data_IF_634153930443
#
_entry.id   IF_634153930443
#
_cell.length_a   1.000
_cell.length_b   1.000
_cell.length_c   1.000
_cell.angle_alpha   90.00
_cell.angle_beta   90.00
_cell.angle_gamma   90.00
#
_symmetry.space_group_name_H-M   'P 1'
#
loop_
_entity.id
_entity.type
_entity.pdbx_description
1 polymer ?
2 non-polymer ?
3 non-polymer ?
4 non-polymer ?
5 water ?
#
# COMPACT_ATOMS: atom_id res chain seq x y z
N UNK A 6 25.34 -6.31 -20.64
CA UNK A 6 23.92 -5.99 -20.32
C UNK A 6 23.46 -4.75 -21.08
N UNK A 7 22.54 -4.92 -22.04
CA UNK A 7 22.03 -3.80 -22.83
C UNK A 7 21.00 -3.00 -22.05
N UNK A 8 20.89 -1.70 -22.36
CA UNK A 8 19.96 -0.82 -21.66
C UNK A 8 18.86 -0.29 -22.59
N UNK A 9 17.73 0.09 -22.00
CA UNK A 9 16.61 0.62 -22.78
C UNK A 9 17.03 1.97 -23.36
N UNK A 10 16.39 2.36 -24.46
CA UNK A 10 16.68 3.61 -25.13
C UNK A 10 16.20 4.80 -24.30
N UNK A 11 16.48 6.01 -24.80
CA UNK A 11 16.03 7.21 -24.11
C UNK A 11 16.82 7.66 -22.89
N UNK A 12 17.93 6.98 -22.58
CA UNK A 12 18.73 7.36 -21.43
C UNK A 12 19.34 8.75 -21.59
N UNK A 13 19.17 9.60 -20.59
CA UNK A 13 19.70 10.96 -20.63
C UNK A 13 21.19 11.03 -20.28
N UNK A 14 21.95 10.09 -20.86
CA UNK A 14 23.40 10.03 -20.66
C UNK A 14 23.81 9.89 -19.20
N UNK A 15 24.35 10.97 -18.63
CA UNK A 15 24.84 11.01 -17.25
C UNK A 15 23.81 10.57 -16.19
N UNK A 16 22.59 11.06 -16.34
CA UNK A 16 21.51 10.80 -15.40
C UNK A 16 20.80 9.49 -15.71
N UNK A 17 21.01 8.97 -16.92
CA UNK A 17 20.38 7.74 -17.32
C UNK A 17 18.90 7.99 -17.54
N UNK A 18 18.06 7.18 -16.90
CA UNK A 18 16.63 7.34 -17.07
C UNK A 18 15.97 7.91 -15.82
N UNK A 19 16.77 8.57 -14.98
CA UNK A 19 16.27 9.14 -13.73
C UNK A 19 15.08 10.07 -13.90
N UNK A 20 15.18 11.01 -14.83
CA UNK A 20 14.09 11.95 -15.04
C UNK A 20 12.81 11.28 -15.53
N UNK A 21 12.94 10.29 -16.41
CA UNK A 21 11.76 9.59 -16.91
C UNK A 21 11.14 8.78 -15.77
N UNK A 22 12.00 8.28 -14.90
CA UNK A 22 11.57 7.49 -13.77
C UNK A 22 10.76 8.34 -12.79
N UNK A 23 11.06 9.64 -12.75
CA UNK A 23 10.37 10.57 -11.86
C UNK A 23 9.09 11.14 -12.45
N UNK A 24 8.79 10.81 -13.70
CA UNK A 24 7.60 11.36 -14.34
C UNK A 24 6.70 10.31 -14.96
N UNK A 25 7.29 9.30 -15.59
CA UNK A 25 6.51 8.24 -16.20
C UNK A 25 7.24 6.92 -16.01
N UNK A 26 7.34 6.45 -14.76
CA UNK A 26 8.02 5.18 -14.48
C UNK A 26 7.41 4.00 -15.21
N UNK A 27 6.08 3.94 -15.32
CA UNK A 27 5.44 2.84 -16.01
C UNK A 27 5.79 2.80 -17.50
N UNK A 28 5.84 3.97 -18.13
CA UNK A 28 6.17 4.02 -19.55
C UNK A 28 7.60 3.55 -19.75
N UNK A 29 8.49 3.93 -18.84
CA UNK A 29 9.88 3.53 -18.91
C UNK A 29 10.04 2.02 -18.78
N UNK A 30 9.41 1.45 -17.74
CA UNK A 30 9.51 0.02 -17.50
C UNK A 30 8.92 -0.80 -18.62
N UNK A 31 7.84 -0.30 -19.22
CA UNK A 31 7.20 -1.00 -20.32
C UNK A 31 8.09 -0.97 -21.56
N UNK A 32 8.78 0.14 -21.79
CA UNK A 32 9.68 0.24 -22.95
C UNK A 32 10.86 -0.70 -22.76
N UNK A 33 11.29 -0.88 -21.52
CA UNK A 33 12.39 -1.80 -21.23
C UNK A 33 11.99 -3.21 -21.65
N UNK A 34 10.75 -3.60 -21.37
CA UNK A 34 10.29 -4.94 -21.73
C UNK A 34 10.08 -5.04 -23.24
N UNK A 35 9.44 -4.04 -23.81
CA UNK A 35 9.19 -4.03 -25.26
C UNK A 35 10.50 -4.12 -26.02
N UNK A 36 11.52 -3.41 -25.55
CA UNK A 36 12.80 -3.41 -26.22
C UNK A 36 13.73 -4.57 -25.87
N UNK A 37 13.79 -4.96 -24.60
CA UNK A 37 14.71 -6.01 -24.18
C UNK A 37 14.14 -7.32 -23.67
N UNK A 38 12.82 -7.43 -23.58
CA UNK A 38 12.24 -8.68 -23.12
C UNK A 38 12.14 -8.87 -21.61
N UNK A 39 12.26 -10.12 -21.17
CA UNK A 39 12.15 -10.48 -19.75
C UNK A 39 13.23 -9.96 -18.82
N UNK A 40 14.37 -9.55 -19.36
CA UNK A 40 15.43 -9.01 -18.53
C UNK A 40 16.05 -7.83 -19.26
N UNK A 41 15.93 -6.65 -18.68
CA UNK A 41 16.48 -5.45 -19.28
C UNK A 41 17.02 -4.55 -18.20
N UNK A 42 17.62 -3.43 -18.58
CA UNK A 42 18.18 -2.50 -17.61
C UNK A 42 17.91 -1.04 -17.90
N UNK A 43 17.94 -0.23 -16.84
CA UNK A 43 17.79 1.19 -16.95
C UNK A 43 18.61 1.76 -15.80
N UNK A 44 19.03 3.01 -15.91
CA UNK A 44 19.87 3.58 -14.86
C UNK A 44 19.26 4.77 -14.17
N UNK A 45 19.57 4.89 -12.88
CA UNK A 45 19.12 6.01 -12.07
C UNK A 45 20.45 6.67 -11.69
N UNK A 46 20.87 7.61 -12.53
CA UNK A 46 22.15 8.27 -12.33
C UNK A 46 23.21 7.17 -12.48
N UNK A 47 23.99 6.93 -11.44
CA UNK A 47 25.03 5.91 -11.51
C UNK A 47 24.59 4.50 -11.17
N UNK A 48 23.40 4.37 -10.57
CA UNK A 48 22.84 3.10 -10.15
C UNK A 48 22.29 2.29 -11.33
N UNK A 49 22.61 1.00 -11.35
CA UNK A 49 22.14 0.10 -12.39
C UNK A 49 20.90 -0.63 -11.90
N UNK A 50 19.84 -0.64 -12.69
CA UNK A 50 18.62 -1.34 -12.31
C UNK A 50 18.29 -2.44 -13.31
N UNK A 51 18.31 -3.69 -12.86
CA UNK A 51 17.99 -4.82 -13.71
C UNK A 51 16.50 -5.12 -13.53
N UNK A 52 15.72 -4.82 -14.56
CA UNK A 52 14.28 -5.03 -14.52
C UNK A 52 13.86 -6.39 -15.08
N UNK A 53 13.20 -7.19 -14.24
CA UNK A 53 12.73 -8.52 -14.61
C UNK A 53 11.24 -8.51 -14.88
N UNK A 54 10.80 -9.30 -15.85
CA UNK A 54 9.38 -9.41 -16.18
C UNK A 54 9.13 -10.79 -16.79
N UNK A 55 7.87 -11.23 -16.77
CA UNK A 55 7.57 -12.53 -17.31
C UNK A 55 7.62 -13.55 -16.18
N UNK A 56 6.95 -14.68 -16.37
CA UNK A 56 6.88 -15.73 -15.35
C UNK A 56 8.21 -16.27 -14.85
N UNK A 57 9.07 -16.67 -15.78
CA UNK A 57 10.37 -17.24 -15.41
C UNK A 57 11.21 -16.29 -14.57
N UNK A 58 11.38 -15.07 -15.06
CA UNK A 58 12.19 -14.06 -14.34
C UNK A 58 11.54 -13.65 -13.01
N UNK A 59 10.22 -13.49 -13.00
CA UNK A 59 9.55 -13.10 -11.76
C UNK A 59 9.70 -14.20 -10.71
N UNK A 60 9.62 -15.46 -11.15
CA UNK A 60 9.74 -16.54 -10.18
C UNK A 60 11.11 -16.47 -9.52
N UNK A 61 12.14 -16.18 -10.32
CA UNK A 61 13.49 -16.07 -9.77
C UNK A 61 13.47 -14.99 -8.68
N UNK A 62 12.89 -13.84 -9.02
CA UNK A 62 12.80 -12.72 -8.10
C UNK A 62 12.11 -13.07 -6.78
N UNK A 63 10.89 -13.59 -6.88
CA UNK A 63 10.10 -13.92 -5.71
C UNK A 63 10.55 -15.12 -4.90
N UNK A 64 11.39 -15.97 -5.47
CA UNK A 64 11.90 -17.13 -4.74
C UNK A 64 13.29 -16.85 -4.17
N UNK A 65 13.85 -15.69 -4.49
CA UNK A 65 15.17 -15.30 -4.00
C UNK A 65 15.15 -14.91 -2.52
N UNK A 66 16.03 -15.56 -1.75
CA UNK A 66 16.12 -15.27 -0.34
C UNK A 66 16.74 -13.91 -0.12
N UNK A 67 16.44 -13.30 1.03
CA UNK A 67 16.97 -11.97 1.33
C UNK A 67 18.49 -11.92 1.35
N UNK A 68 19.14 -13.08 1.32
CA UNK A 68 20.59 -13.12 1.32
C UNK A 68 21.19 -12.97 -0.07
N UNK A 69 20.36 -13.21 -1.09
CA UNK A 69 20.81 -13.08 -2.48
C UNK A 69 20.30 -11.77 -3.05
N UNK A 70 19.04 -11.47 -2.77
CA UNK A 70 18.40 -10.23 -3.20
C UNK A 70 17.89 -9.59 -1.91
N UNK A 71 18.63 -8.59 -1.44
CA UNK A 71 18.30 -7.92 -0.19
C UNK A 71 17.36 -6.73 -0.35
N UNK A 72 16.41 -6.59 0.59
CA UNK A 72 15.47 -5.48 0.56
C UNK A 72 16.08 -4.33 1.35
N UNK A 73 17.04 -4.67 2.21
CA UNK A 73 17.72 -3.72 3.08
C UNK A 73 17.92 -2.30 2.57
N UNK A 74 18.77 -2.14 1.56
CA UNK A 74 19.03 -0.80 1.04
C UNK A 74 18.34 -0.56 -0.30
N UNK A 75 17.31 -1.34 -0.59
CA UNK A 75 16.61 -1.21 -1.86
C UNK A 75 15.66 -0.02 -1.92
N UNK A 76 15.27 0.49 -0.75
CA UNK A 76 14.34 1.61 -0.67
C UNK A 76 14.91 2.75 0.19
N UNK A 77 15.96 3.43 -0.29
CA UNK A 77 16.59 4.53 0.46
C UNK A 77 15.66 5.68 0.86
N UNK A 78 14.52 5.80 0.19
CA UNK A 78 13.59 6.86 0.53
C UNK A 78 12.87 6.59 1.84
N UNK A 79 12.90 5.34 2.32
CA UNK A 79 12.24 4.98 3.57
C UNK A 79 13.05 5.23 4.82
N UNK A 80 14.38 5.19 4.70
CA UNK A 80 15.21 5.39 5.88
C UNK A 80 14.93 6.69 6.64
N UNK A 81 14.81 7.83 5.93
CA UNK A 81 14.55 9.07 6.66
C UNK A 81 13.15 9.10 7.28
N UNK A 82 12.29 8.21 6.79
CA UNK A 82 10.91 8.13 7.27
C UNK A 82 10.77 7.26 8.51
N UNK A 83 11.31 6.05 8.49
CA UNK A 83 11.24 5.17 9.65
C UNK A 83 12.15 5.73 10.72
N UNK A 84 13.19 6.43 10.27
CA UNK A 84 14.12 7.03 11.21
C UNK A 84 15.49 6.41 11.18
N UNK A 85 16.51 7.26 11.03
CA UNK A 85 17.89 6.81 11.02
C UNK A 85 18.14 6.12 12.36
N UNK A 86 18.00 6.89 13.44
CA UNK A 86 18.19 6.34 14.77
C UNK A 86 17.08 5.34 15.05
N UNK A 87 17.18 4.19 14.39
CA UNK A 87 16.20 3.14 14.54
C UNK A 87 16.89 1.80 14.66
N UNK A 88 16.18 0.82 15.22
CA UNK A 88 16.72 -0.52 15.38
C UNK A 88 15.94 -1.45 14.45
N UNK A 89 15.65 -0.95 13.24
CA UNK A 89 14.94 -1.71 12.22
C UNK A 89 15.94 -2.68 11.60
N UNK A 90 16.76 -3.28 12.45
CA UNK A 90 17.75 -4.24 11.98
C UNK A 90 17.13 -5.62 11.91
N UNK A 91 15.83 -5.68 12.21
CA UNK A 91 15.11 -6.92 12.16
C UNK A 91 14.93 -7.28 10.69
N UNK A 92 15.31 -8.50 10.33
CA UNK A 92 15.17 -8.94 8.95
C UNK A 92 13.76 -8.58 8.50
N UNK A 93 13.59 -8.12 7.25
CA UNK A 93 12.25 -7.77 6.78
C UNK A 93 11.25 -8.88 7.05
N UNK A 94 11.76 -10.11 7.20
CA UNK A 94 10.91 -11.26 7.47
C UNK A 94 10.52 -11.25 8.95
N UNK A 95 11.44 -10.81 9.80
CA UNK A 95 11.21 -10.73 11.23
C UNK A 95 10.13 -9.69 11.48
N UNK A 96 10.22 -8.58 10.75
CA UNK A 96 9.25 -7.51 10.87
C UNK A 96 7.85 -8.03 10.53
N UNK A 97 7.73 -8.65 9.36
CA UNK A 97 6.46 -9.21 8.92
C UNK A 97 5.92 -10.12 10.01
N UNK A 98 6.81 -10.91 10.59
CA UNK A 98 6.43 -11.85 11.64
C UNK A 98 5.85 -11.12 12.87
N UNK A 99 6.51 -10.08 13.31
CA UNK A 99 6.03 -9.33 14.47
C UNK A 99 4.69 -8.67 14.20
N UNK A 100 4.55 -8.01 13.05
CA UNK A 100 3.29 -7.36 12.72
C UNK A 100 2.17 -8.37 12.70
N UNK A 101 2.41 -9.50 12.04
CA UNK A 101 1.40 -10.54 11.94
C UNK A 101 0.90 -10.97 13.32
N UNK A 102 1.83 -11.39 14.17
CA UNK A 102 1.48 -11.86 15.50
C UNK A 102 0.80 -10.80 16.37
N UNK A 103 1.09 -9.54 16.12
CA UNK A 103 0.51 -8.48 16.91
C UNK A 103 -0.87 -8.04 16.43
N UNK A 104 -1.07 -8.01 15.11
CA UNK A 104 -2.34 -7.54 14.56
C UNK A 104 -2.98 -8.28 13.39
N UNK A 105 -2.27 -9.21 12.77
CA UNK A 105 -2.83 -9.91 11.62
C UNK A 105 -3.24 -11.37 11.82
N UNK A 106 -3.44 -11.78 13.07
CA UNK A 106 -3.85 -13.16 13.33
C UNK A 106 -5.29 -13.35 12.85
N UNK A 107 -5.60 -14.51 12.31
CA UNK A 107 -6.93 -14.77 11.81
C UNK A 107 -8.02 -14.45 12.81
N UNK A 108 -7.83 -14.87 14.06
CA UNK A 108 -8.82 -14.63 15.10
C UNK A 108 -9.07 -13.16 15.39
N UNK A 109 -8.23 -12.28 14.85
CA UNK A 109 -8.40 -10.85 15.07
C UNK A 109 -9.21 -10.19 13.96
N UNK A 110 -9.34 -10.88 12.83
CA UNK A 110 -10.04 -10.33 11.67
C UNK A 110 -11.46 -9.83 11.89
N UNK A 111 -12.28 -10.60 12.60
CA UNK A 111 -13.66 -10.20 12.85
C UNK A 111 -13.70 -8.87 13.61
N UNK A 112 -12.86 -8.73 14.62
CA UNK A 112 -12.82 -7.49 15.38
C UNK A 112 -12.38 -6.33 14.51
N UNK A 113 -11.44 -6.60 13.59
CA UNK A 113 -10.95 -5.55 12.71
C UNK A 113 -12.04 -5.09 11.75
N UNK A 114 -12.81 -6.03 11.23
CA UNK A 114 -13.89 -5.69 10.31
C UNK A 114 -14.88 -4.76 11.01
N UNK A 115 -15.17 -5.05 12.28
CA UNK A 115 -16.09 -4.23 13.06
C UNK A 115 -15.50 -2.84 13.29
N UNK A 116 -14.19 -2.80 13.56
CA UNK A 116 -13.49 -1.54 13.77
C UNK A 116 -13.55 -0.70 12.49
N UNK A 117 -13.22 -1.32 11.37
CA UNK A 117 -13.24 -0.65 10.08
C UNK A 117 -14.65 -0.15 9.78
N UNK A 118 -15.65 -0.98 10.02
CA UNK A 118 -17.04 -0.60 9.78
C UNK A 118 -17.34 0.66 10.60
N UNK A 119 -16.94 0.62 11.86
CA UNK A 119 -17.15 1.75 12.75
C UNK A 119 -16.45 2.99 12.21
N UNK A 120 -15.20 2.85 11.79
CA UNK A 120 -14.44 3.99 11.27
C UNK A 120 -15.08 4.59 10.02
N UNK A 121 -15.68 3.76 9.19
CA UNK A 121 -16.32 4.26 7.97
C UNK A 121 -17.56 5.06 8.35
N UNK A 122 -18.37 4.52 9.25
CA UNK A 122 -19.56 5.22 9.68
C UNK A 122 -19.21 6.57 10.30
N UNK A 123 -18.09 6.62 11.02
CA UNK A 123 -17.62 7.85 11.66
C UNK A 123 -17.19 8.87 10.61
N UNK A 124 -16.62 8.40 9.50
CA UNK A 124 -16.20 9.26 8.40
C UNK A 124 -17.36 9.83 7.61
N UNK A 125 -18.43 9.06 7.42
CA UNK A 125 -19.56 9.53 6.64
C UNK A 125 -20.72 10.05 7.50
N UNK A 126 -20.48 10.18 8.80
CA UNK A 126 -21.48 10.64 9.74
C UNK A 126 -22.19 11.93 9.33
N UNK A 127 -21.43 12.90 8.83
CA UNK A 127 -21.99 14.18 8.43
C UNK A 127 -22.18 14.36 6.93
N UNK A 128 -22.23 13.25 6.19
CA UNK A 128 -22.41 13.35 4.75
C UNK A 128 -23.79 13.89 4.38
N UNK A 129 -24.80 13.54 5.16
CA UNK A 129 -26.13 14.02 4.86
C UNK A 129 -26.73 13.29 3.68
N UNK A 130 -27.74 13.91 3.07
CA UNK A 130 -28.46 13.32 1.95
C UNK A 130 -27.67 13.23 0.65
N UNK A 131 -26.89 14.26 0.34
CA UNK A 131 -26.12 14.27 -0.88
C UNK A 131 -24.99 15.27 -0.80
N UNK A 132 -24.02 15.13 -1.68
CA UNK A 132 -22.88 16.04 -1.67
C UNK A 132 -21.78 15.54 -2.56
N UNK A 133 -20.55 15.94 -2.25
CA UNK A 133 -19.42 15.54 -3.06
C UNK A 133 -18.15 15.44 -2.22
N UNK A 134 -17.29 14.50 -2.58
CA UNK A 134 -16.03 14.30 -1.86
C UNK A 134 -14.90 14.12 -2.85
N UNK A 135 -13.68 14.25 -2.37
CA UNK A 135 -12.51 14.02 -3.20
C UNK A 135 -12.01 12.67 -2.75
N UNK A 136 -11.90 11.73 -3.69
CA UNK A 136 -11.48 10.37 -3.38
C UNK A 136 -10.18 10.28 -2.59
N UNK A 137 -9.15 11.00 -3.02
CA UNK A 137 -7.89 10.96 -2.30
C UNK A 137 -8.05 11.47 -0.88
N UNK A 138 -8.66 12.64 -0.73
CA UNK A 138 -8.84 13.20 0.60
C UNK A 138 -9.63 12.27 1.50
N UNK A 139 -10.71 11.71 0.97
CA UNK A 139 -11.54 10.81 1.77
C UNK A 139 -10.83 9.51 2.16
N UNK A 140 -10.40 8.74 1.17
CA UNK A 140 -9.77 7.47 1.48
C UNK A 140 -8.40 7.56 2.15
N UNK A 141 -7.66 8.64 1.91
CA UNK A 141 -6.36 8.78 2.56
C UNK A 141 -6.60 8.94 4.06
N UNK A 142 -7.57 9.77 4.42
CA UNK A 142 -7.86 9.99 5.83
C UNK A 142 -8.53 8.78 6.48
N UNK A 143 -9.50 8.17 5.78
CA UNK A 143 -10.18 7.00 6.31
C UNK A 143 -9.21 5.89 6.66
N UNK A 144 -8.29 5.58 5.76
CA UNK A 144 -7.33 4.52 6.00
C UNK A 144 -6.29 4.85 7.09
N UNK A 145 -6.11 6.12 7.39
CA UNK A 145 -5.20 6.48 8.49
C UNK A 145 -5.88 5.99 9.77
N UNK A 146 -7.19 6.18 9.84
CA UNK A 146 -7.95 5.77 11.03
C UNK A 146 -8.15 4.25 11.12
N UNK A 147 -8.45 3.62 10.00
CA UNK A 147 -8.64 2.17 10.03
C UNK A 147 -7.30 1.50 10.36
N UNK A 148 -6.22 1.97 9.74
CA UNK A 148 -4.90 1.40 9.98
C UNK A 148 -4.45 1.55 11.44
N UNK A 149 -4.52 2.78 11.95
CA UNK A 149 -4.10 3.03 13.32
C UNK A 149 -5.00 2.31 14.32
N UNK A 150 -6.31 2.35 14.09
CA UNK A 150 -7.24 1.68 15.00
C UNK A 150 -7.03 0.16 15.03
N UNK A 151 -6.80 -0.44 13.86
CA UNK A 151 -6.60 -1.90 13.80
C UNK A 151 -5.21 -2.38 14.17
N UNK A 152 -4.19 -1.72 13.63
CA UNK A 152 -2.81 -2.14 13.87
C UNK A 152 -2.22 -1.67 15.19
N UNK A 153 -2.69 -0.53 15.69
CA UNK A 153 -2.18 -0.02 16.96
C UNK A 153 -3.20 -0.18 18.09
N UNK A 154 -4.42 0.31 17.85
CA UNK A 154 -5.47 0.20 18.84
C UNK A 154 -6.48 1.33 18.73
N UNK A 155 -7.73 1.06 19.09
CA UNK A 155 -8.74 2.10 18.99
C UNK A 155 -8.46 3.25 19.94
N UNK A 156 -7.93 2.92 21.12
CA UNK A 156 -7.62 3.95 22.11
C UNK A 156 -6.62 4.92 21.50
N UNK A 157 -5.58 4.40 20.85
CA UNK A 157 -4.59 5.26 20.24
C UNK A 157 -5.22 6.09 19.13
N UNK A 158 -5.96 5.44 18.24
CA UNK A 158 -6.61 6.16 17.14
C UNK A 158 -7.50 7.28 17.67
N UNK A 159 -8.24 7.03 18.74
CA UNK A 159 -9.12 8.05 19.30
C UNK A 159 -8.37 9.26 19.84
N UNK A 160 -7.07 9.13 20.04
CA UNK A 160 -6.29 10.24 20.55
C UNK A 160 -5.67 11.02 19.38
N UNK A 161 -6.06 10.65 18.17
CA UNK A 161 -5.54 11.30 16.97
C UNK A 161 -6.56 12.24 16.35
N UNK A 162 -6.06 13.19 15.57
CA UNK A 162 -6.91 14.14 14.88
C UNK A 162 -6.32 14.36 13.49
N UNK A 163 -6.89 15.32 12.75
CA UNK A 163 -6.43 15.59 11.40
C UNK A 163 -4.94 15.86 11.23
N UNK A 164 -4.29 16.35 12.29
CA UNK A 164 -2.86 16.66 12.24
C UNK A 164 -2.05 15.42 11.87
N UNK A 165 -2.33 14.32 12.54
CA UNK A 165 -1.61 13.09 12.28
C UNK A 165 -1.70 12.72 10.80
N UNK A 166 -2.91 12.70 10.26
CA UNK A 166 -3.13 12.36 8.86
C UNK A 166 -2.35 13.28 7.91
N UNK A 167 -2.38 14.57 8.18
CA UNK A 167 -1.70 15.55 7.36
C UNK A 167 -0.18 15.35 7.37
N UNK A 168 0.41 15.11 8.54
CA UNK A 168 1.85 14.88 8.64
C UNK A 168 2.26 13.59 7.94
N UNK A 169 1.46 12.55 8.13
CA UNK A 169 1.74 11.26 7.51
C UNK A 169 1.77 11.42 5.99
N UNK A 170 0.84 12.22 5.46
CA UNK A 170 0.77 12.49 4.03
C UNK A 170 2.08 13.11 3.54
N UNK A 171 2.63 14.03 4.32
CA UNK A 171 3.88 14.69 3.95
C UNK A 171 5.01 13.68 3.94
N UNK A 172 4.88 12.62 4.73
CA UNK A 172 5.91 11.58 4.71
C UNK A 172 5.88 10.90 3.34
N UNK A 173 4.68 10.54 2.88
CA UNK A 173 4.53 9.87 1.59
C UNK A 173 4.94 10.76 0.41
N UNK A 174 4.69 12.06 0.53
CA UNK A 174 5.07 12.97 -0.55
C UNK A 174 6.57 13.23 -0.50
N UNK A 175 7.24 12.68 0.52
CA UNK A 175 8.68 12.86 0.63
C UNK A 175 9.46 11.69 0.06
N UNK A 176 8.83 10.90 -0.82
CA UNK A 176 9.48 9.74 -1.42
C UNK A 176 9.88 9.92 -2.89
N UNK A 177 10.30 11.12 -3.26
CA UNK A 177 10.72 11.42 -4.61
C UNK A 177 11.84 10.43 -4.97
N UNK A 178 11.83 9.89 -6.21
CA UNK A 178 12.86 8.94 -6.64
C UNK A 178 14.28 9.49 -6.53
N UNK A 179 14.42 10.80 -6.35
CA UNK A 179 15.75 11.40 -6.21
C UNK A 179 16.47 10.82 -4.98
N UNK A 180 15.71 10.13 -4.12
CA UNK A 180 16.32 9.52 -2.94
C UNK A 180 17.35 8.45 -3.34
N UNK A 181 17.27 7.98 -4.58
CA UNK A 181 18.23 6.99 -5.07
C UNK A 181 19.58 7.65 -5.37
N UNK A 182 19.58 8.98 -5.40
CA UNK A 182 20.80 9.75 -5.61
C UNK A 182 21.28 10.04 -4.17
N UNK A 183 20.40 10.65 -3.39
CA UNK A 183 20.69 11.00 -2.00
C UNK A 183 19.36 11.32 -1.29
N UNK A 184 19.01 10.54 -0.25
CA UNK A 184 17.74 10.82 0.44
C UNK A 184 17.75 12.15 1.19
N UNK A 185 18.89 12.82 1.21
CA UNK A 185 18.99 14.11 1.89
C UNK A 185 19.37 15.27 0.97
N UNK A 186 19.01 15.18 -0.30
CA UNK A 186 19.28 16.28 -1.23
C UNK A 186 18.54 17.48 -0.66
N UNK A 187 19.07 18.68 -0.87
CA UNK A 187 18.40 19.87 -0.34
C UNK A 187 17.22 20.32 -1.19
N UNK A 188 16.15 19.53 -1.19
CA UNK A 188 14.95 19.87 -1.94
C UNK A 188 13.80 20.04 -0.94
N UNK A 189 12.83 20.89 -1.28
CA UNK A 189 11.74 21.15 -0.35
C UNK A 189 10.89 19.96 0.07
N UNK A 190 10.61 19.02 -0.83
CA UNK A 190 9.78 17.89 -0.45
C UNK A 190 10.46 17.04 0.63
N UNK A 191 11.79 16.94 0.57
CA UNK A 191 12.54 16.18 1.57
C UNK A 191 12.58 16.95 2.88
N UNK A 192 12.59 18.28 2.80
CA UNK A 192 12.59 19.10 4.01
C UNK A 192 11.24 18.94 4.73
N UNK A 193 10.15 19.00 3.96
CA UNK A 193 8.80 18.84 4.52
C UNK A 193 8.68 17.45 5.16
N UNK A 194 9.35 16.48 4.54
CA UNK A 194 9.34 15.10 5.02
C UNK A 194 9.97 15.01 6.40
N UNK A 195 11.16 15.59 6.55
CA UNK A 195 11.85 15.55 7.83
C UNK A 195 11.10 16.32 8.92
N UNK A 196 10.49 17.46 8.59
CA UNK A 196 9.74 18.22 9.58
C UNK A 196 8.51 17.42 9.98
N UNK A 197 7.89 16.76 9.01
CA UNK A 197 6.71 15.96 9.27
C UNK A 197 7.03 14.83 10.26
N UNK A 198 8.18 14.18 10.11
CA UNK A 198 8.49 13.12 11.05
C UNK A 198 8.68 13.69 12.46
N UNK A 199 9.31 14.86 12.57
CA UNK A 199 9.49 15.45 13.89
C UNK A 199 8.11 15.82 14.45
N UNK A 200 7.20 16.22 13.57
CA UNK A 200 5.87 16.59 14.01
C UNK A 200 5.13 15.38 14.57
N UNK A 201 5.33 14.22 13.93
CA UNK A 201 4.69 12.98 14.37
C UNK A 201 5.28 12.49 15.70
N UNK A 202 6.60 12.61 15.85
CA UNK A 202 7.23 12.19 17.11
C UNK A 202 6.66 13.03 18.24
N UNK A 203 6.44 14.32 17.97
CA UNK A 203 5.89 15.23 18.98
C UNK A 203 4.48 14.82 19.39
N UNK A 204 3.67 14.42 18.42
CA UNK A 204 2.29 14.01 18.71
C UNK A 204 2.28 12.75 19.54
N UNK A 205 3.16 11.81 19.22
CA UNK A 205 3.25 10.56 19.95
C UNK A 205 3.82 10.79 21.34
N UNK A 206 4.83 11.64 21.45
CA UNK A 206 5.46 11.94 22.73
C UNK A 206 4.41 12.50 23.68
N UNK A 207 3.54 13.32 23.14
CA UNK A 207 2.48 13.94 23.92
C UNK A 207 1.56 12.86 24.49
N UNK A 208 1.13 11.95 23.62
CA UNK A 208 0.27 10.86 24.04
C UNK A 208 0.99 9.98 25.05
N UNK A 209 2.26 9.71 24.80
CA UNK A 209 3.07 8.88 25.70
C UNK A 209 3.10 9.46 27.10
N UNK A 210 3.38 10.75 27.19
CA UNK A 210 3.47 11.40 28.48
C UNK A 210 2.13 11.32 29.22
N UNK A 211 1.05 11.36 28.46
CA UNK A 211 -0.27 11.26 29.07
C UNK A 211 -0.52 9.86 29.59
N UNK A 212 -0.04 8.84 28.88
CA UNK A 212 -0.21 7.45 29.29
C UNK A 212 0.61 7.20 30.56
N UNK A 213 1.85 7.68 30.54
CA UNK A 213 2.76 7.51 31.67
C UNK A 213 2.33 8.30 32.90
N UNK A 214 1.78 9.50 32.67
CA UNK A 214 1.33 10.35 33.77
C UNK A 214 0.08 9.81 34.45
N UNK A 215 -0.76 9.12 33.69
CA UNK A 215 -2.00 8.56 34.21
C UNK A 215 -2.20 7.16 33.67
N UNK A 216 -1.44 6.18 34.17
CA UNK A 216 -1.54 4.80 33.72
C UNK A 216 -2.98 4.32 33.56
N UNK A 217 -3.29 3.64 32.45
CA UNK A 217 -4.64 3.12 32.16
C UNK A 217 -5.22 2.35 33.32
N UNK A 218 -6.21 2.95 33.98
CA UNK A 218 -6.88 2.31 35.12
C UNK A 218 -7.54 1.01 34.69
N UNK A 219 -7.99 0.99 33.43
CA UNK A 219 -8.64 -0.17 32.85
C UNK A 219 -7.61 -1.28 32.60
N UNK A 220 -7.59 -1.78 31.37
CA UNK A 220 -6.66 -2.85 30.96
C UNK A 220 -7.18 -3.52 29.69
N UNK A 221 -8.49 -3.48 29.49
CA UNK A 221 -9.11 -4.10 28.33
C UNK A 221 -9.04 -3.16 27.13
N UNK A 222 -8.57 -1.94 27.37
CA UNK A 222 -8.44 -0.95 26.30
C UNK A 222 -6.98 -0.84 25.89
N UNK A 223 -6.12 -1.55 26.63
CA UNK A 223 -4.69 -1.55 26.37
C UNK A 223 -4.39 -1.71 24.88
N UNK A 224 -3.50 -0.87 24.35
CA UNK A 224 -3.15 -0.95 22.94
C UNK A 224 -1.65 -1.13 22.75
N UNK A 225 -1.21 -1.14 21.49
CA UNK A 225 0.21 -1.33 21.18
C UNK A 225 1.12 -0.28 21.79
N UNK A 226 0.61 0.94 22.00
CA UNK A 226 1.44 1.97 22.61
C UNK A 226 1.71 1.56 24.06
N UNK A 227 0.68 1.07 24.74
CA UNK A 227 0.84 0.65 26.13
C UNK A 227 1.88 -0.46 26.20
N UNK A 228 1.78 -1.40 25.26
CA UNK A 228 2.71 -2.51 25.22
C UNK A 228 4.16 -2.04 25.08
N UNK A 229 4.42 -1.19 24.09
CA UNK A 229 5.75 -0.68 23.84
C UNK A 229 6.32 0.16 24.98
N UNK A 230 5.47 0.98 25.59
CA UNK A 230 5.90 1.83 26.69
C UNK A 230 6.41 0.99 27.88
N UNK A 231 5.77 -0.15 28.12
CA UNK A 231 6.12 -1.00 29.25
C UNK A 231 7.39 -1.83 29.11
N UNK A 232 7.86 -2.02 27.87
CA UNK A 232 9.07 -2.81 27.67
C UNK A 232 10.31 -2.16 28.29
N UNK A 233 11.10 -2.97 29.00
CA UNK A 233 12.31 -2.48 29.64
C UNK A 233 13.57 -3.13 29.10
N UNK A 234 14.63 -2.33 28.96
CA UNK A 234 15.90 -2.84 28.49
C UNK A 234 16.48 -3.64 29.66
N UNK A 235 17.57 -4.36 29.43
CA UNK A 235 18.13 -5.14 30.50
C UNK A 235 18.53 -4.26 31.69
N UNK A 236 19.08 -3.08 31.42
CA UNK A 236 19.49 -2.15 32.47
C UNK A 236 18.30 -1.73 33.33
N UNK A 237 17.10 -2.01 32.86
CA UNK A 237 15.92 -1.65 33.63
C UNK A 237 15.29 -0.33 33.22
N UNK A 238 15.90 0.31 32.23
CA UNK A 238 15.41 1.58 31.72
C UNK A 238 14.44 1.32 30.57
N UNK A 239 13.38 2.14 30.42
CA UNK A 239 12.42 1.93 29.34
C UNK A 239 13.18 1.65 28.04
N UNK A 240 12.79 0.59 27.35
CA UNK A 240 13.46 0.20 26.12
C UNK A 240 13.30 1.16 24.95
N UNK A 241 12.09 1.68 24.75
CA UNK A 241 11.84 2.55 23.60
C UNK A 241 11.55 4.02 23.90
N UNK A 242 12.13 4.88 23.08
CA UNK A 242 11.94 6.33 23.19
C UNK A 242 10.76 6.70 22.31
N UNK A 243 10.28 7.93 22.45
CA UNK A 243 9.16 8.39 21.63
C UNK A 243 9.57 8.31 20.16
N UNK A 244 10.83 8.59 19.88
CA UNK A 244 11.33 8.55 18.50
C UNK A 244 11.23 7.16 17.88
N UNK A 245 11.67 6.14 18.62
CA UNK A 245 11.62 4.78 18.11
C UNK A 245 10.19 4.24 18.00
N UNK A 246 9.34 4.58 18.97
CA UNK A 246 7.95 4.14 18.94
C UNK A 246 7.29 4.76 17.71
N UNK A 247 7.55 6.04 17.48
CA UNK A 247 6.99 6.73 16.33
C UNK A 247 7.45 6.05 15.05
N UNK A 248 8.74 5.74 14.98
CA UNK A 248 9.29 5.06 13.82
C UNK A 248 8.62 3.71 13.60
N UNK A 249 8.40 2.98 14.69
CA UNK A 249 7.76 1.68 14.61
C UNK A 249 6.31 1.81 14.17
N UNK A 250 5.60 2.81 14.69
CA UNK A 250 4.21 3.02 14.29
C UNK A 250 4.15 3.42 12.82
N UNK A 251 5.06 4.30 12.41
CA UNK A 251 5.09 4.73 11.01
C UNK A 251 5.32 3.50 10.12
N UNK A 252 6.23 2.64 10.54
CA UNK A 252 6.55 1.45 9.77
C UNK A 252 5.36 0.48 9.71
N UNK A 253 4.71 0.27 10.85
CA UNK A 253 3.56 -0.63 10.92
C UNK A 253 2.48 -0.24 9.92
N UNK A 254 2.29 1.06 9.74
CA UNK A 254 1.24 1.58 8.86
C UNK A 254 1.61 1.93 7.44
N UNK A 255 2.89 2.20 7.19
CA UNK A 255 3.27 2.63 5.84
C UNK A 255 2.89 1.72 4.68
N UNK A 256 3.30 0.47 4.71
CA UNK A 256 2.98 -0.42 3.61
C UNK A 256 1.48 -0.58 3.40
N UNK A 257 0.70 -0.50 4.48
CA UNK A 257 -0.73 -0.66 4.36
C UNK A 257 -1.58 0.58 4.14
N UNK A 258 -1.00 1.76 4.34
CA UNK A 258 -1.80 2.95 4.16
C UNK A 258 -2.06 3.39 2.71
N UNK A 259 -1.02 3.82 2.01
CA UNK A 259 -1.22 4.28 0.64
C UNK A 259 -1.72 3.20 -0.30
N UNK A 260 -1.38 1.94 -0.02
CA UNK A 260 -1.84 0.83 -0.86
C UNK A 260 -3.35 0.63 -0.69
N UNK A 261 -3.80 0.58 0.56
CA UNK A 261 -5.22 0.39 0.84
C UNK A 261 -6.03 1.62 0.40
N UNK A 262 -5.48 2.81 0.63
CA UNK A 262 -6.12 4.06 0.25
C UNK A 262 -6.30 4.14 -1.27
N UNK A 263 -5.22 3.89 -2.01
CA UNK A 263 -5.29 3.95 -3.46
C UNK A 263 -6.15 2.85 -4.04
N UNK A 264 -6.13 1.68 -3.42
CA UNK A 264 -6.92 0.57 -3.93
C UNK A 264 -8.43 0.80 -3.74
N UNK A 265 -8.79 1.44 -2.63
CA UNK A 265 -10.20 1.72 -2.37
C UNK A 265 -10.69 2.76 -3.39
N UNK A 266 -9.88 3.77 -3.67
CA UNK A 266 -10.24 4.80 -4.63
C UNK A 266 -10.43 4.20 -6.02
N UNK A 267 -9.49 3.39 -6.46
CA UNK A 267 -9.58 2.78 -7.79
C UNK A 267 -10.70 1.75 -7.93
N UNK A 268 -11.04 1.09 -6.84
CA UNK A 268 -12.14 0.12 -6.87
C UNK A 268 -13.43 0.90 -7.14
N UNK A 269 -13.59 2.05 -6.49
CA UNK A 269 -14.78 2.86 -6.70
C UNK A 269 -14.76 3.49 -8.09
N UNK A 270 -13.58 3.91 -8.53
CA UNK A 270 -13.46 4.50 -9.86
C UNK A 270 -13.85 3.47 -10.93
N UNK A 271 -13.37 2.24 -10.81
CA UNK A 271 -13.73 1.22 -11.80
C UNK A 271 -15.21 0.87 -11.73
N UNK A 272 -15.79 0.85 -10.54
CA UNK A 272 -17.22 0.55 -10.42
C UNK A 272 -18.04 1.63 -11.12
N UNK A 273 -17.67 2.89 -10.91
CA UNK A 273 -18.37 4.00 -11.54
C UNK A 273 -18.16 4.01 -13.05
N UNK A 274 -17.00 3.54 -13.50
CA UNK A 274 -16.68 3.48 -14.93
C UNK A 274 -17.42 2.34 -15.63
N UNK A 275 -17.86 1.35 -14.87
CA UNK A 275 -18.55 0.21 -15.46
C UNK A 275 -19.87 -0.01 -14.76
N UNK A 276 -20.89 0.68 -15.29
CA UNK A 276 -22.26 0.65 -14.77
C UNK A 276 -22.82 -0.73 -14.49
N UNK A 277 -22.55 -1.68 -15.37
CA UNK A 277 -23.07 -3.02 -15.15
C UNK A 277 -22.36 -3.77 -14.02
N UNK A 278 -21.08 -3.50 -13.83
CA UNK A 278 -20.34 -4.14 -12.74
C UNK A 278 -20.87 -3.53 -11.44
N UNK A 279 -21.06 -2.22 -11.46
CA UNK A 279 -21.57 -1.50 -10.28
C UNK A 279 -22.91 -2.12 -9.87
N UNK A 280 -23.82 -2.25 -10.83
CA UNK A 280 -25.14 -2.82 -10.57
C UNK A 280 -25.02 -4.24 -10.01
N UNK A 281 -24.16 -5.05 -10.62
CA UNK A 281 -23.96 -6.42 -10.20
C UNK A 281 -23.51 -6.47 -8.74
N UNK A 282 -22.58 -5.58 -8.36
CA UNK A 282 -22.08 -5.53 -6.99
C UNK A 282 -23.16 -5.07 -6.01
N UNK A 283 -23.94 -4.07 -6.40
CA UNK A 283 -25.03 -3.57 -5.55
C UNK A 283 -26.07 -4.65 -5.28
N UNK A 284 -26.47 -5.38 -6.31
CA UNK A 284 -27.46 -6.44 -6.13
C UNK A 284 -26.88 -7.53 -5.24
N UNK A 285 -25.61 -7.85 -5.45
CA UNK A 285 -24.94 -8.87 -4.66
C UNK A 285 -24.91 -8.47 -3.19
N UNK A 286 -24.50 -7.24 -2.91
CA UNK A 286 -24.44 -6.77 -1.53
C UNK A 286 -25.83 -6.75 -0.90
N UNK A 287 -26.83 -6.26 -1.63
CA UNK A 287 -28.19 -6.20 -1.10
C UNK A 287 -28.67 -7.59 -0.73
N UNK A 288 -28.50 -8.54 -1.65
CA UNK A 288 -28.92 -9.91 -1.38
C UNK A 288 -28.18 -10.50 -0.19
N UNK A 289 -26.87 -10.30 -0.17
CA UNK A 289 -26.02 -10.81 0.89
C UNK A 289 -26.44 -10.32 2.27
N UNK A 290 -26.53 -9.01 2.44
CA UNK A 290 -26.91 -8.45 3.73
C UNK A 290 -28.38 -8.63 4.09
N UNK A 291 -29.14 -9.19 3.15
CA UNK A 291 -30.55 -9.42 3.38
C UNK A 291 -30.72 -10.57 4.36
N UNK A 292 -29.64 -11.30 4.62
CA UNK A 292 -29.73 -12.43 5.55
C UNK A 292 -29.68 -11.90 6.98
N UNK A 293 -29.54 -10.58 7.10
CA UNK A 293 -29.52 -9.93 8.39
C UNK A 293 -28.25 -10.02 9.21
N UNK A 294 -27.21 -10.64 8.65
CA UNK A 294 -25.96 -10.77 9.40
C UNK A 294 -25.04 -9.55 9.21
N UNK A 295 -24.14 -9.35 10.17
CA UNK A 295 -23.24 -8.22 10.19
C UNK A 295 -22.13 -8.11 9.14
N UNK A 296 -21.56 -6.92 9.06
CA UNK A 296 -20.46 -6.64 8.15
C UNK A 296 -19.25 -7.44 8.63
N UNK A 297 -19.07 -7.55 9.95
CA UNK A 297 -17.92 -8.29 10.48
C UNK A 297 -18.05 -9.76 10.13
N UNK A 298 -19.28 -10.21 9.90
CA UNK A 298 -19.50 -11.59 9.52
C UNK A 298 -19.22 -11.76 8.01
N UNK A 299 -19.92 -10.96 7.20
CA UNK A 299 -19.78 -11.06 5.76
C UNK A 299 -18.44 -10.64 5.15
N UNK A 300 -17.77 -9.65 5.76
CA UNK A 300 -16.50 -9.17 5.23
C UNK A 300 -15.39 -10.23 5.29
N UNK A 301 -15.53 -11.22 6.16
CA UNK A 301 -14.53 -12.27 6.28
C UNK A 301 -14.78 -13.40 5.30
N UNK A 302 -15.99 -13.47 4.78
CA UNK A 302 -16.35 -14.54 3.86
C UNK A 302 -16.47 -14.05 2.43
N UNK A 303 -16.61 -14.98 1.49
CA UNK A 303 -16.70 -14.61 0.09
C UNK A 303 -17.84 -13.69 -0.33
N UNK A 304 -17.50 -12.75 -1.20
CA UNK A 304 -18.42 -11.80 -1.81
C UNK A 304 -17.83 -11.76 -3.24
N UNK A 305 -18.04 -12.85 -4.00
CA UNK A 305 -17.60 -13.13 -5.37
C UNK A 305 -17.44 -11.98 -6.35
N UNK A 306 -18.54 -11.32 -6.67
CA UNK A 306 -18.49 -10.23 -7.62
C UNK A 306 -17.70 -9.01 -7.19
N UNK A 307 -17.81 -8.63 -5.92
CA UNK A 307 -17.05 -7.50 -5.44
C UNK A 307 -15.57 -7.90 -5.44
N UNK A 308 -15.28 -9.14 -5.07
CA UNK A 308 -13.89 -9.58 -5.04
C UNK A 308 -13.26 -9.68 -6.43
N UNK A 309 -14.04 -10.08 -7.43
CA UNK A 309 -13.48 -10.14 -8.77
C UNK A 309 -13.25 -8.72 -9.27
N UNK A 310 -14.06 -7.78 -8.82
CA UNK A 310 -13.87 -6.38 -9.20
C UNK A 310 -12.59 -5.86 -8.52
N UNK A 311 -12.35 -6.31 -7.29
CA UNK A 311 -11.15 -5.90 -6.56
C UNK A 311 -9.91 -6.50 -7.22
N UNK A 312 -9.97 -7.79 -7.56
CA UNK A 312 -8.84 -8.44 -8.21
C UNK A 312 -8.49 -7.73 -9.51
N UNK A 313 -9.51 -7.35 -10.29
CA UNK A 313 -9.25 -6.67 -11.55
C UNK A 313 -8.75 -5.25 -11.33
N UNK A 314 -9.22 -4.59 -10.27
CA UNK A 314 -8.76 -3.25 -9.96
C UNK A 314 -7.28 -3.35 -9.59
N UNK A 315 -6.93 -4.39 -8.85
CA UNK A 315 -5.54 -4.59 -8.45
C UNK A 315 -4.63 -4.96 -9.63
N UNK A 316 -5.16 -5.69 -10.59
CA UNK A 316 -4.36 -6.06 -11.77
C UNK A 316 -4.03 -4.82 -12.56
N UNK A 317 -5.03 -3.97 -12.81
CA UNK A 317 -4.85 -2.75 -13.59
C UNK A 317 -4.17 -1.60 -12.85
N UNK A 318 -4.42 -1.48 -11.55
CA UNK A 318 -3.86 -0.37 -10.77
C UNK A 318 -3.11 -0.82 -9.52
N UNK A 319 -2.09 -1.70 -9.67
CA UNK A 319 -1.35 -2.15 -8.50
C UNK A 319 -0.74 -0.94 -7.79
N UNK A 320 -0.93 -0.81 -6.47
CA UNK A 320 -0.38 0.33 -5.73
C UNK A 320 1.14 0.40 -5.71
N UNK A 321 1.80 -0.75 -5.73
CA UNK A 321 3.27 -0.77 -5.77
C UNK A 321 3.60 -1.17 -7.21
N UNK A 322 4.06 -0.22 -8.01
CA UNK A 322 4.35 -0.51 -9.42
C UNK A 322 5.72 -1.10 -9.70
N UNK A 323 6.59 -1.09 -8.70
CA UNK A 323 7.93 -1.65 -8.83
C UNK A 323 8.42 -2.12 -7.46
N UNK A 324 9.02 -3.31 -7.43
CA UNK A 324 9.54 -3.89 -6.20
C UNK A 324 11.06 -3.91 -6.38
N UNK A 325 11.79 -3.42 -5.38
CA UNK A 325 13.24 -3.33 -5.47
C UNK A 325 14.04 -4.22 -4.53
N UNK A 326 15.23 -4.61 -5.00
CA UNK A 326 16.15 -5.45 -4.25
C UNK A 326 17.58 -5.07 -4.67
N UNK A 327 18.55 -5.41 -3.84
CA UNK A 327 19.95 -5.16 -4.16
C UNK A 327 20.60 -6.54 -4.24
N UNK A 328 21.28 -6.83 -5.35
CA UNK A 328 21.94 -8.11 -5.50
C UNK A 328 23.12 -8.16 -4.55
N UNK A 329 23.19 -9.24 -3.76
CA UNK A 329 24.24 -9.45 -2.78
C UNK A 329 25.33 -10.34 -3.35
N UNK A 330 25.15 -10.76 -4.60
CA UNK A 330 26.13 -11.62 -5.23
C UNK A 330 25.96 -11.62 -6.73
N UNK A 331 26.63 -12.57 -7.39
CA UNK A 331 26.58 -12.69 -8.84
C UNK A 331 25.53 -13.71 -9.26
N UNK A 332 24.60 -13.29 -10.11
CA UNK A 332 23.56 -14.20 -10.57
C UNK A 332 23.39 -14.08 -12.07
N UNK A 333 22.56 -14.96 -12.62
CA UNK A 333 22.30 -14.96 -14.03
C UNK A 333 20.85 -15.38 -14.23
N UNK A 334 20.14 -14.62 -15.04
CA UNK A 334 18.73 -14.90 -15.32
C UNK A 334 18.53 -14.83 -16.82
N UNK A 335 18.17 -15.97 -17.40
CA UNK A 335 17.94 -16.04 -18.84
C UNK A 335 19.13 -15.50 -19.61
N UNK A 336 20.32 -15.89 -19.19
CA UNK A 336 21.51 -15.42 -19.87
C UNK A 336 22.01 -14.05 -19.46
N UNK A 337 21.13 -13.24 -18.88
CA UNK A 337 21.54 -11.91 -18.45
C UNK A 337 22.23 -12.01 -17.10
N UNK A 338 23.44 -11.48 -17.04
CA UNK A 338 24.24 -11.51 -15.85
C UNK A 338 23.87 -10.39 -14.87
N UNK A 339 23.66 -10.74 -13.59
CA UNK A 339 23.34 -9.74 -12.58
C UNK A 339 24.54 -9.63 -11.65
N UNK A 340 25.03 -8.41 -11.44
CA UNK A 340 26.20 -8.20 -10.59
C UNK A 340 25.88 -7.69 -9.21
N UNK A 341 26.77 -7.98 -8.28
CA UNK A 341 26.60 -7.55 -6.90
C UNK A 341 26.53 -6.03 -6.88
N UNK A 342 25.59 -5.49 -6.09
CA UNK A 342 25.44 -4.06 -6.00
C UNK A 342 24.41 -3.57 -6.98
N UNK A 343 24.06 -4.41 -7.95
CA UNK A 343 23.04 -4.05 -8.93
C UNK A 343 21.70 -3.99 -8.20
N UNK A 344 20.81 -3.12 -8.67
CA UNK A 344 19.47 -3.05 -8.10
C UNK A 344 18.70 -4.02 -8.98
N UNK A 345 17.85 -4.85 -8.40
CA UNK A 345 17.06 -5.81 -9.18
C UNK A 345 15.60 -5.54 -8.88
N UNK A 346 14.79 -5.42 -9.93
CA UNK A 346 13.38 -5.11 -9.73
C UNK A 346 12.37 -5.96 -10.49
N UNK A 347 11.17 -6.04 -9.93
CA UNK A 347 10.05 -6.75 -10.53
C UNK A 347 8.98 -5.66 -10.63
N UNK A 348 8.04 -5.80 -11.57
CA UNK A 348 7.02 -4.77 -11.70
C UNK A 348 5.59 -5.26 -11.88
N UNK A 349 4.75 -5.09 -10.84
CA UNK A 349 3.35 -5.52 -10.93
C UNK A 349 2.65 -4.76 -12.06
N UNK A 350 3.01 -3.48 -12.21
CA UNK A 350 2.40 -2.64 -13.25
C UNK A 350 2.56 -3.26 -14.63
N UNK A 351 3.78 -3.68 -14.94
CA UNK A 351 4.09 -4.27 -16.24
C UNK A 351 3.63 -5.73 -16.36
N UNK A 352 4.00 -6.56 -15.39
CA UNK A 352 3.63 -7.98 -15.42
C UNK A 352 2.13 -8.25 -15.40
N UNK A 353 1.37 -7.44 -14.67
CA UNK A 353 -0.07 -7.61 -14.59
C UNK A 353 -0.76 -7.42 -15.94
N UNK A 354 -0.04 -6.86 -16.90
CA UNK A 354 -0.65 -6.63 -18.21
C UNK A 354 0.01 -7.37 -19.38
N UNK A 355 0.80 -8.40 -19.10
CA UNK A 355 1.42 -9.17 -20.18
C UNK A 355 0.25 -9.81 -20.94
N UNK A 356 0.08 -9.43 -22.23
CA UNK A 356 -1.00 -9.95 -23.06
C UNK A 356 -1.10 -11.47 -23.24
N UNK A 357 0.02 -12.17 -23.21
CA UNK A 357 -0.01 -13.62 -23.36
C UNK A 357 -0.65 -14.29 -22.15
N UNK A 358 -0.63 -13.59 -21.01
CA UNK A 358 -1.19 -14.14 -19.77
C UNK A 358 -2.58 -13.59 -19.49
N UNK A 359 -2.78 -12.31 -19.78
CA UNK A 359 -4.05 -11.65 -19.50
C UNK A 359 -4.62 -11.03 -20.76
N UNK A 360 -5.37 -11.80 -21.57
CA UNK A 360 -5.99 -11.35 -22.82
C UNK A 360 -6.68 -10.00 -22.66
N UNK A 361 -6.42 -9.10 -23.61
CA UNK A 361 -6.99 -7.75 -23.57
C UNK A 361 -6.60 -7.17 -22.20
N UNK A 362 -5.29 -7.12 -21.93
CA UNK A 362 -4.72 -6.62 -20.68
C UNK A 362 -5.16 -5.25 -20.18
N UNK A 363 -5.58 -4.37 -21.09
CA UNK A 363 -5.99 -3.03 -20.67
C UNK A 363 -7.47 -2.87 -20.39
N UNK A 364 -8.23 -3.94 -20.57
CA UNK A 364 -9.66 -3.90 -20.33
C UNK A 364 -10.02 -4.42 -18.95
N UNK A 365 -11.04 -3.80 -18.35
CA UNK A 365 -11.53 -4.19 -17.04
C UNK A 365 -12.45 -5.40 -17.27
N UNK A 366 -12.00 -6.58 -16.89
CA UNK A 366 -12.80 -7.80 -17.06
C UNK A 366 -12.77 -8.67 -15.81
N UNK A 367 -13.68 -8.41 -14.87
CA UNK A 367 -13.73 -9.19 -13.63
C UNK A 367 -13.92 -10.69 -13.89
N UNK A 368 -14.57 -11.01 -15.01
CA UNK A 368 -14.82 -12.40 -15.37
C UNK A 368 -13.56 -13.21 -15.62
N UNK A 369 -12.42 -12.54 -15.78
CA UNK A 369 -11.20 -13.29 -16.03
C UNK A 369 -10.77 -14.07 -14.80
N UNK A 370 -11.45 -13.85 -13.67
CA UNK A 370 -11.13 -14.56 -12.42
C UNK A 370 -12.15 -15.65 -12.10
N UNK A 371 -13.24 -15.68 -12.84
CA UNK A 371 -14.26 -16.70 -12.65
C UNK A 371 -13.72 -17.93 -13.36
N UNK A 372 -14.39 -19.08 -13.22
CA UNK A 372 -13.96 -20.27 -13.92
C UNK A 372 -14.51 -20.13 -15.34
N UNK A 373 -13.83 -20.70 -16.34
CA UNK A 373 -12.58 -21.46 -16.25
C UNK A 373 -11.31 -20.63 -16.49
N UNK A 374 -11.45 -19.31 -16.59
CA UNK A 374 -10.29 -18.48 -16.84
C UNK A 374 -9.34 -18.40 -15.64
N UNK A 375 -9.88 -18.16 -14.44
CA UNK A 375 -9.08 -18.07 -13.21
C UNK A 375 -7.67 -17.59 -13.51
N UNK A 376 -7.56 -16.47 -14.21
CA UNK A 376 -6.26 -15.94 -14.62
C UNK A 376 -5.26 -15.61 -13.51
N UNK A 377 -5.74 -15.28 -12.33
CA UNK A 377 -4.85 -14.97 -11.22
C UNK A 377 -4.19 -16.25 -10.70
N UNK A 378 -4.96 -17.32 -10.68
CA UNK A 378 -4.50 -18.60 -10.19
C UNK A 378 -3.58 -19.32 -11.17
N UNK A 379 -3.85 -19.18 -12.47
CA UNK A 379 -3.05 -19.85 -13.49
C UNK A 379 -1.81 -19.08 -13.88
N UNK A 380 -1.67 -17.85 -13.41
CA UNK A 380 -0.51 -17.03 -13.72
C UNK A 380 0.08 -16.49 -12.43
N UNK A 381 0.45 -17.42 -11.55
CA UNK A 381 1.00 -17.07 -10.24
C UNK A 381 2.08 -16.00 -10.23
N UNK A 382 3.08 -16.16 -11.10
CA UNK A 382 4.20 -15.23 -11.13
C UNK A 382 4.05 -13.95 -11.96
N UNK A 383 2.92 -13.76 -12.62
CA UNK A 383 2.73 -12.54 -13.37
C UNK A 383 1.53 -11.73 -12.86
N UNK A 384 0.62 -12.39 -12.14
CA UNK A 384 -0.50 -11.68 -11.52
C UNK A 384 0.10 -11.44 -10.13
N UNK A 385 0.69 -10.26 -9.95
CA UNK A 385 1.38 -9.99 -8.70
C UNK A 385 1.14 -8.66 -7.99
N UNK A 386 -0.14 -8.27 -7.81
CA UNK A 386 -0.39 -7.00 -7.12
C UNK A 386 0.08 -7.06 -5.65
N UNK A 387 0.00 -8.25 -5.06
CA UNK A 387 0.41 -8.51 -3.67
C UNK A 387 1.77 -9.20 -3.65
N UNK A 388 2.43 -9.27 -4.80
CA UNK A 388 3.70 -9.96 -4.88
C UNK A 388 3.42 -11.45 -5.02
N UNK A 389 4.36 -12.28 -4.62
CA UNK A 389 4.19 -13.72 -4.71
C UNK A 389 5.27 -14.43 -3.93
N UNK A 390 5.08 -15.74 -3.72
CA UNK A 390 6.07 -16.53 -3.01
C UNK A 390 6.34 -16.08 -1.58
N UNK A 391 7.60 -16.16 -1.17
CA UNK A 391 8.00 -15.77 0.16
C UNK A 391 7.81 -14.28 0.48
N UNK A 392 7.71 -13.44 -0.54
CA UNK A 392 7.53 -12.01 -0.30
C UNK A 392 6.08 -11.57 -0.45
N UNK A 393 5.18 -12.52 -0.59
CA UNK A 393 3.75 -12.21 -0.71
C UNK A 393 3.39 -11.30 0.46
N UNK A 394 2.68 -10.22 0.16
CA UNK A 394 2.26 -9.27 1.18
C UNK A 394 1.65 -9.96 2.40
N UNK A 395 2.17 -9.67 3.59
CA UNK A 395 1.65 -10.29 4.81
C UNK A 395 0.26 -9.74 5.18
N UNK A 396 -0.08 -8.55 4.69
CA UNK A 396 -1.37 -7.96 5.01
C UNK A 396 -2.46 -8.22 3.98
N UNK A 397 -2.20 -9.10 3.02
CA UNK A 397 -3.19 -9.39 1.98
C UNK A 397 -4.60 -9.69 2.50
N UNK A 398 -4.71 -10.69 3.35
CA UNK A 398 -6.01 -11.07 3.92
C UNK A 398 -6.67 -9.85 4.58
N UNK A 399 -5.89 -9.09 5.34
CA UNK A 399 -6.44 -7.90 6.01
C UNK A 399 -6.91 -6.88 4.96
N UNK A 400 -6.08 -6.62 3.95
CA UNK A 400 -6.41 -5.67 2.91
C UNK A 400 -7.70 -6.05 2.17
N UNK A 401 -7.85 -7.33 1.88
CA UNK A 401 -9.04 -7.84 1.19
C UNK A 401 -10.28 -7.65 2.07
N UNK A 402 -10.15 -8.02 3.35
CA UNK A 402 -11.24 -7.87 4.30
C UNK A 402 -11.64 -6.39 4.43
N UNK A 403 -10.65 -5.51 4.55
CA UNK A 403 -10.90 -4.07 4.68
C UNK A 403 -11.72 -3.52 3.50
N UNK A 404 -11.31 -3.86 2.29
CA UNK A 404 -12.02 -3.41 1.10
C UNK A 404 -13.49 -3.87 1.17
N UNK A 405 -13.72 -5.12 1.56
CA UNK A 405 -15.08 -5.62 1.65
C UNK A 405 -15.88 -4.92 2.74
N UNK A 406 -15.25 -4.67 3.88
CA UNK A 406 -15.91 -3.98 4.98
C UNK A 406 -16.25 -2.54 4.57
N UNK A 407 -15.28 -1.84 4.00
CA UNK A 407 -15.48 -0.47 3.57
C UNK A 407 -16.63 -0.32 2.59
N UNK A 408 -16.60 -1.09 1.50
CA UNK A 408 -17.67 -0.99 0.52
C UNK A 408 -19.00 -1.58 0.95
N UNK A 409 -18.99 -2.51 1.89
CA UNK A 409 -20.25 -3.07 2.38
C UNK A 409 -21.01 -1.94 3.01
N UNK A 410 -20.30 -1.05 3.70
CA UNK A 410 -20.93 0.08 4.35
C UNK A 410 -21.26 1.20 3.36
N UNK A 411 -20.27 1.63 2.58
CA UNK A 411 -20.50 2.72 1.63
C UNK A 411 -21.55 2.43 0.57
N UNK A 412 -21.44 1.30 -0.10
CA UNK A 412 -22.38 0.97 -1.17
C UNK A 412 -23.80 0.61 -0.75
N UNK A 413 -23.99 0.33 0.54
CA UNK A 413 -25.30 0.00 1.05
C UNK A 413 -26.03 1.29 1.45
N UNK A 414 -25.26 2.32 1.78
CA UNK A 414 -25.79 3.61 2.22
C UNK A 414 -25.89 4.66 1.13
N UNK A 415 -24.82 4.78 0.34
CA UNK A 415 -24.77 5.79 -0.71
C UNK A 415 -24.47 5.23 -2.09
N UNK A 416 -24.73 6.04 -3.10
CA UNK A 416 -24.43 5.67 -4.46
C UNK A 416 -23.56 6.80 -5.00
N UNK A 417 -22.56 6.44 -5.79
CA UNK A 417 -21.61 7.41 -6.30
C UNK A 417 -21.52 7.53 -7.81
N UNK A 418 -21.14 8.72 -8.27
CA UNK A 418 -20.96 8.96 -9.69
C UNK A 418 -19.89 10.02 -9.85
N UNK A 419 -19.15 9.93 -10.95
CA UNK A 419 -18.08 10.87 -11.20
C UNK A 419 -18.59 12.28 -11.37
N UNK A 420 -17.83 13.24 -10.86
CA UNK A 420 -18.19 14.63 -10.97
C UNK A 420 -17.25 15.24 -11.99
N UNK A 421 -16.42 14.41 -12.58
CA UNK A 421 -15.45 14.86 -13.59
C UNK A 421 -15.45 13.87 -14.74
N UNK A 422 -14.80 14.23 -15.85
CA UNK A 422 -14.75 13.33 -17.00
C UNK A 422 -14.02 12.07 -16.53
N UNK A 423 -14.41 10.90 -17.06
CA UNK A 423 -13.77 9.63 -16.67
C UNK A 423 -12.25 9.58 -16.85
N UNK A 424 -11.74 10.35 -17.82
CA UNK A 424 -10.30 10.36 -18.10
C UNK A 424 -9.53 11.20 -17.10
N UNK A 425 -10.23 12.02 -16.31
CA UNK A 425 -9.55 12.87 -15.34
C UNK A 425 -9.08 12.12 -14.10
N UNK A 426 -9.54 10.89 -13.92
CA UNK A 426 -9.13 10.10 -12.75
C UNK A 426 -7.88 9.33 -13.13
N UNK A 427 -6.76 9.69 -12.52
CA UNK A 427 -5.50 9.02 -12.83
C UNK A 427 -4.53 9.16 -11.68
N UNK A 428 -3.42 8.43 -11.76
CA UNK A 428 -2.41 8.46 -10.72
C UNK A 428 -1.31 9.47 -10.94
N UNK A 429 -0.74 9.90 -9.82
CA UNK A 429 0.36 10.84 -9.77
C UNK A 429 1.56 9.93 -9.49
N UNK A 430 2.48 9.82 -10.45
CA UNK A 430 3.67 8.97 -10.29
C UNK A 430 4.96 9.74 -10.09
N UNK A 431 4.89 10.94 -9.51
CA UNK A 431 6.08 11.75 -9.27
C UNK A 431 6.88 11.30 -8.04
N UNK A 432 6.26 10.51 -7.17
CA UNK A 432 6.91 10.01 -5.97
C UNK A 432 6.88 8.49 -6.01
N UNK A 433 7.71 7.83 -5.22
CA UNK A 433 7.72 6.36 -5.19
C UNK A 433 6.38 5.88 -4.68
N UNK A 434 5.77 6.65 -3.78
CA UNK A 434 4.46 6.31 -3.25
C UNK A 434 3.42 6.87 -4.19
N UNK A 435 2.74 5.98 -4.91
CA UNK A 435 1.70 6.38 -5.86
C UNK A 435 0.43 6.84 -5.15
N UNK A 436 -0.19 7.89 -5.67
CA UNK A 436 -1.45 8.37 -5.14
C UNK A 436 -2.22 9.03 -6.25
N UNK A 437 -3.54 9.14 -6.10
CA UNK A 437 -4.37 9.77 -7.12
C UNK A 437 -3.97 11.19 -7.38
N UNK A 438 -4.12 11.62 -8.63
CA UNK A 438 -3.84 12.99 -9.00
C UNK A 438 -5.14 13.69 -8.60
N UNK A 439 -5.05 14.93 -8.16
CA UNK A 439 -6.25 15.65 -7.77
C UNK A 439 -6.55 16.79 -8.74
N UNK A 440 -7.82 17.22 -8.82
CA UNK A 440 -8.94 16.71 -8.05
C UNK A 440 -9.49 15.39 -8.56
N UNK A 441 -10.22 14.71 -7.68
CA UNK A 441 -10.86 13.44 -7.99
C UNK A 441 -12.20 13.53 -7.29
N UNK A 442 -12.99 14.50 -7.73
CA UNK A 442 -14.31 14.78 -7.18
C UNK A 442 -15.31 13.73 -7.56
N UNK A 443 -16.12 13.30 -6.58
CA UNK A 443 -17.14 12.30 -6.80
C UNK A 443 -18.41 12.73 -6.06
N UNK A 444 -19.56 12.58 -6.71
CA UNK A 444 -20.82 12.93 -6.07
C UNK A 444 -21.43 11.72 -5.39
N UNK A 445 -22.02 11.95 -4.22
CA UNK A 445 -22.66 10.88 -3.49
C UNK A 445 -24.10 11.27 -3.21
N UNK A 446 -24.95 10.27 -3.06
CA UNK A 446 -26.37 10.48 -2.82
C UNK A 446 -26.86 9.34 -1.95
N UNK A 447 -27.48 9.64 -0.82
CA UNK A 447 -27.98 8.59 0.06
C UNK A 447 -28.91 7.71 -0.76
N UNK A 448 -28.81 6.39 -0.57
CA UNK A 448 -29.67 5.47 -1.31
C UNK A 448 -31.03 5.41 -0.64
N UNK A 449 -32.08 5.24 -1.44
CA UNK A 449 -33.44 5.16 -0.93
C UNK A 449 -33.94 3.71 -0.99
N UNK A 450 -34.95 3.40 -0.30
#
# INVERSE_FOLDING_TARGET
>A
MSAVALPRVSGGHDEHGHLEEFRTDPIGLMQRVRDELGDVGTFQLAGKQVVLLSGSHANEFFFRAGDDDLDQAKAYPFMTPIFGEGVVFDASPERRKEMLHNAALRGEQMKGHAATIEDQVRRMIADWGEAGEIDLLDFFAELTIYTSSACLIGKKFRDQLDGRFAKLYHELERGTDPLAYVDPYLPIESFRRRDEARNGLVALVADIMNGRIANPPTDKSDRDMLDVLIAVKAETGTPRFSADEITGMFISMMFAGHHTSSGTASWTLIELMRHRDAYAAVIDELDELYGDGRSVSFHALRQIPQLENVLKETLRLHPPLIILMRVAKGEFEVQGHRIHEGDLVAASPAISNRIPEDFPDPHDFVPARYEQPRQEDLLNRWTWIPFGAGRHRCVGAAFAIMQIKAIFSVLLREYEFEMAQPPESYRNDHSKMVVQLAQPAAVRYRRRTGVHHHH
#
